data_IF_861372358309
#
_entry.id   IF_861372358309
#
_cell.length_a   1.000
_cell.length_b   1.000
_cell.length_c   1.000
_cell.angle_alpha   90.00
_cell.angle_beta   90.00
_cell.angle_gamma   90.00
#
_symmetry.space_group_name_H-M   'P 1'
#
loop_
_entity.id
_entity.type
_entity.pdbx_description
1 polymer ?
#
# COMPACT_ATOMS: atom_id res chain seq x y z
N UNK A 1 31.47 16.24 -0.39
CA UNK A 1 30.79 16.07 -2.09
C UNK A 1 29.57 14.99 -1.34
N UNK A 2 28.58 16.40 -2.27
CA UNK A 2 26.67 16.24 -2.59
C UNK A 2 26.76 15.24 -3.53
N UNK A 3 26.50 13.61 -3.34
CA UNK A 3 25.42 13.00 -4.56
C UNK A 3 23.99 13.21 -5.06
N UNK A 4 24.00 13.27 -6.04
CA UNK A 4 23.00 14.21 -7.05
C UNK A 4 21.55 13.42 -6.84
N UNK A 5 20.81 13.59 -6.34
CA UNK A 5 19.27 13.22 -6.09
C UNK A 5 19.00 11.91 -6.75
N UNK A 6 19.79 12.10 -8.03
CA UNK A 6 18.83 10.86 -9.23
C UNK A 6 19.54 9.91 -8.93
N UNK A 7 20.92 10.18 -9.23
CA UNK A 7 21.88 9.24 -8.61
C UNK A 7 21.32 8.00 -7.50
N UNK A 8 21.31 8.87 -6.10
CA UNK A 8 20.99 8.09 -4.72
C UNK A 8 19.39 6.98 -5.48
N UNK A 9 18.31 7.54 -6.30
CA UNK A 9 17.20 7.08 -6.60
C UNK A 9 17.70 5.83 -7.25
N UNK A 10 18.94 6.04 -8.16
CA UNK A 10 18.84 4.82 -9.25
C UNK A 10 19.24 3.30 -8.38
N UNK A 11 20.73 4.17 -7.59
CA UNK A 11 21.48 2.97 -6.84
C UNK A 11 20.54 2.35 -5.62
N UNK A 12 19.59 3.01 -5.23
CA UNK A 12 18.19 2.48 -3.93
C UNK A 12 17.19 1.53 -5.05
N UNK A 13 17.35 1.71 -6.16
CA UNK A 13 16.43 0.50 -6.96
C UNK A 13 17.40 -0.62 -7.60
N UNK A 14 18.19 -0.36 -7.72
CA UNK A 14 19.07 -1.11 -8.20
C UNK A 14 19.45 -2.42 -7.18
N UNK A 15 19.58 -1.52 -6.39
CA UNK A 15 19.49 -2.68 -4.82
C UNK A 15 18.52 -3.73 -4.69
N UNK A 16 17.36 -2.67 -4.74
CA UNK A 16 15.80 -3.30 -4.02
C UNK A 16 15.81 -4.67 -5.19
N UNK A 17 15.75 -4.07 -6.39
CA UNK A 17 15.70 -4.85 -7.67
C UNK A 17 16.42 -6.09 -7.42
N UNK A 18 18.03 -6.43 -6.91
CA UNK A 18 18.79 -7.42 -6.92
C UNK A 18 18.14 -8.38 -5.74
N UNK A 19 17.86 -7.69 -4.49
CA UNK A 19 17.13 -8.41 -3.40
C UNK A 19 15.95 -9.26 -3.94
N UNK A 20 14.98 -8.43 -4.85
CA UNK A 20 13.93 -9.28 -4.98
C UNK A 20 13.80 -10.06 -6.45
N UNK A 21 15.06 -10.42 -6.41
CA UNK A 21 15.37 -10.99 -7.87
C UNK A 21 15.80 -12.59 -7.31
N UNK A 22 16.01 -12.23 -5.79
CA UNK A 22 16.64 -13.54 -5.33
C UNK A 22 18.17 -13.85 -4.91
N UNK A 23 19.01 -12.85 -5.65
CA UNK A 23 20.75 -12.70 -5.68
C UNK A 23 21.21 -12.66 -4.09
N UNK A 24 20.98 -14.01 -3.22
CA UNK A 24 21.18 -14.25 -2.08
C UNK A 24 22.79 -13.99 -2.18
N UNK A 25 23.47 -13.27 -1.24
CA UNK A 25 25.22 -12.01 -1.03
C UNK A 25 25.75 -14.04 -0.81
N UNK A 26 26.64 -14.86 -1.72
CA UNK A 26 27.07 -15.66 -1.55
C UNK A 26 27.78 -16.06 0.10
N UNK A 27 28.49 -14.91 0.58
CA UNK A 27 29.07 -14.59 1.89
C UNK A 27 28.43 -14.30 2.60
N UNK A 28 26.32 -14.73 2.71
CA UNK A 28 25.90 -14.39 3.75
C UNK A 28 25.44 -13.54 4.51
N UNK A 29 26.36 -12.57 4.67
CA UNK A 29 26.69 -11.11 5.00
C UNK A 29 25.63 -9.83 5.12
N UNK A 30 24.49 -9.83 3.58
CA UNK A 30 23.81 -9.09 3.77
C UNK A 30 22.32 -9.62 4.35
N UNK A 31 22.04 -8.61 5.26
CA UNK A 31 20.66 -8.92 6.31
C UNK A 31 20.05 -7.59 5.67
N UNK A 32 19.24 -7.42 4.99
CA UNK A 32 18.58 -6.25 3.93
C UNK A 32 17.23 -6.91 4.28
N UNK A 33 16.24 -5.90 5.42
CA UNK A 33 15.15 -5.74 5.29
C UNK A 33 14.07 -4.49 4.80
N UNK A 34 13.92 -4.35 3.48
CA UNK A 34 12.98 -3.70 3.42
C UNK A 34 11.61 -3.54 4.05
N UNK A 35 11.43 -2.50 4.68
CA UNK A 35 10.01 -1.95 5.16
C UNK A 35 9.24 -1.13 4.04
N UNK A 36 7.95 -1.77 3.71
CA UNK A 36 7.13 -0.61 2.84
C UNK A 36 5.34 -0.23 3.53
N UNK A 37 5.23 1.17 3.20
CA UNK A 37 4.22 0.97 4.03
C UNK A 37 3.11 2.50 3.33
N UNK A 38 2.37 2.15 3.25
CA UNK A 38 1.20 2.81 2.98
C UNK A 38 0.91 4.50 2.75
N UNK A 39 1.07 5.26 1.65
CA UNK A 39 1.01 6.61 1.69
C UNK A 39 -0.07 7.19 2.13
N UNK A 40 -1.13 6.95 1.61
CA UNK A 40 -2.53 7.04 2.37
C UNK A 40 -4.10 5.91 2.91
N UNK A 41 -4.81 6.32 3.06
CA UNK A 41 -6.02 5.47 3.24
C UNK A 41 -6.71 5.02 2.11
N UNK A 42 -6.34 3.96 2.52
CA UNK A 42 -7.52 3.39 1.20
C UNK A 42 -9.38 2.58 2.00
N UNK A 43 -9.83 3.17 1.05
CA UNK A 43 -11.66 2.67 1.85
C UNK A 43 -12.25 3.03 0.60
N UNK A 44 -13.43 2.79 0.74
CA UNK A 44 -15.15 2.90 0.04
C UNK A 44 -15.71 4.04 0.58
N UNK A 45 -16.13 4.88 -0.27
CA UNK A 45 -17.79 5.33 0.36
C UNK A 45 -18.92 4.70 0.51
N UNK A 46 -19.31 5.30 1.68
CA UNK A 46 -20.34 4.48 2.37
C UNK A 46 -21.61 5.77 2.57
N UNK A 47 -23.07 5.20 2.42
CA UNK A 47 -24.38 6.07 2.57
C UNK A 47 -23.55 7.60 1.82
N UNK A 48 -23.72 7.45 0.74
CA UNK A 48 -23.82 8.30 -0.43
C UNK A 48 -22.25 9.24 0.29
N UNK A 49 -22.08 9.55 0.98
CA UNK A 49 -20.98 10.42 1.03
C UNK A 49 -19.73 10.39 2.48
N UNK A 50 -19.88 8.91 2.79
CA UNK A 50 -19.18 8.61 3.96
C UNK A 50 -17.73 8.07 3.46
N UNK A 51 -16.80 8.44 3.56
CA UNK A 51 -15.60 7.15 3.59
C UNK A 51 -14.99 6.44 4.78
N UNK A 52 -15.52 5.23 4.58
CA UNK A 52 -14.96 4.28 5.80
C UNK A 52 -13.49 3.87 4.91
N UNK A 53 -12.27 4.00 5.78
CA UNK A 53 -11.15 3.73 5.27
C UNK A 53 -10.92 2.00 6.27
N UNK A 54 -10.37 1.20 5.41
CA UNK A 54 -10.43 -0.10 5.01
C UNK A 54 -8.71 -0.25 5.13
N UNK A 55 -7.76 0.05 4.77
CA UNK A 55 -6.76 0.11 4.64
C UNK A 55 -6.02 1.39 5.43
N UNK A 56 -5.88 1.95 6.48
CA UNK A 56 -5.27 3.15 7.16
C UNK A 56 -3.98 3.16 6.74
N UNK A 57 -3.79 4.90 6.49
CA UNK A 57 -2.39 5.72 6.44
C UNK A 57 -1.27 4.87 7.39
N UNK A 58 -0.24 4.68 6.53
CA UNK A 58 0.91 4.45 7.04
C UNK A 58 0.85 2.72 7.85
N UNK A 59 -0.10 2.04 7.18
CA UNK A 59 -0.01 0.43 7.33
C UNK A 59 1.04 -0.25 6.48
N UNK A 60 2.04 -1.05 6.89
CA UNK A 60 2.63 -2.13 6.29
C UNK A 60 2.47 -2.99 6.06
N UNK A 61 2.98 -2.72 4.53
CA UNK A 61 2.89 -3.91 3.37
C UNK A 61 3.60 -4.62 2.90
N UNK A 62 3.13 -5.85 2.54
CA UNK A 62 2.06 -6.16 2.23
C UNK A 62 0.85 -6.53 3.56
N UNK A 63 -0.83 -6.00 3.08
CA UNK A 63 -1.80 -6.09 4.44
C UNK A 63 -3.23 -7.01 3.57
N UNK A 64 -3.23 -8.01 4.31
CA UNK A 64 -5.00 -7.59 3.71
C UNK A 64 -6.09 -7.36 5.06
N UNK A 65 -6.90 -6.82 4.50
CA UNK A 65 -7.83 -5.98 5.68
C UNK A 65 -9.29 -6.88 4.77
N UNK A 66 -10.55 -7.07 5.73
CA UNK A 66 -11.70 -7.14 5.08
C UNK A 66 -12.77 -6.48 6.09
N UNK A 67 -13.96 -6.07 5.83
CA UNK A 67 -14.97 -5.41 6.18
C UNK A 67 -16.20 -5.85 5.65
N UNK A 68 -17.16 -5.83 6.80
CA UNK A 68 -18.55 -6.29 6.18
C UNK A 68 -19.46 -5.37 5.60
N UNK A 69 -20.15 -4.99 5.20
CA UNK A 69 -20.85 -4.02 4.49
C UNK A 69 -22.47 -4.50 4.18
N UNK A 70 -23.70 -3.52 4.83
CA UNK A 70 -25.00 -4.09 4.22
C UNK A 70 -25.18 -2.61 2.84
N UNK A 71 -26.45 -3.25 2.61
CA UNK A 71 -27.43 -2.25 2.02
C UNK A 71 -28.25 -1.35 2.77
N UNK A 72 -28.54 -0.43 2.87
CA UNK A 72 -29.25 1.07 3.63
C UNK A 72 -30.96 0.56 3.25
N UNK A 73 -31.17 0.17 2.06
CA UNK A 73 -32.40 0.08 1.69
C UNK A 73 -32.71 -1.17 1.55
N UNK A 74 -34.25 -1.57 1.76
CA UNK A 74 -34.48 -3.44 1.13
C UNK A 74 -34.77 -3.68 0.42
N UNK A 75 -34.67 -4.13 -0.43
CA UNK A 75 -34.64 -5.67 -1.56
C UNK A 75 -33.77 -4.08 -2.58
N UNK A 76 -32.70 -4.12 -2.65
CA UNK A 76 -32.16 -3.39 -3.94
C UNK A 76 -31.12 -4.37 -4.79
N UNK A 77 -31.56 -3.85 -6.14
CA UNK A 77 -31.47 -4.27 -7.08
C UNK A 77 -29.59 -4.32 -7.46
N UNK A 78 -29.05 -3.54 -7.16
CA UNK A 78 -27.55 -2.88 -8.05
C UNK A 78 -26.65 -2.26 -6.31
N UNK A 79 -25.35 -2.93 -5.91
CA UNK A 79 -24.61 -2.20 -5.08
C UNK A 79 -23.46 -1.28 -5.88
N UNK A 80 -23.07 -0.27 -6.09
CA UNK A 80 -22.24 0.46 -6.57
C UNK A 80 -20.95 0.70 -5.20
N UNK A 81 -19.89 -0.06 -5.46
CA UNK A 81 -18.88 -0.10 -4.16
C UNK A 81 -17.89 1.22 -4.90
N UNK A 82 -17.60 1.87 -4.62
CA UNK A 82 -16.53 3.24 -4.96
C UNK A 82 -15.39 3.57 -3.99
N UNK A 83 -14.16 2.61 -4.71
CA UNK A 83 -12.88 2.90 -3.72
C UNK A 83 -12.62 4.19 -3.79
N UNK A 84 -11.78 4.56 -2.76
CA UNK A 84 -10.86 5.91 -2.54
C UNK A 84 -9.52 6.09 -2.08
N UNK A 85 -8.54 6.94 -2.41
CA UNK A 85 -7.31 7.06 -1.51
C UNK A 85 -7.35 8.05 -0.64
N UNK A 86 -7.31 8.52 0.39
CA UNK A 86 -6.97 10.00 0.79
C UNK A 86 -7.57 9.71 2.34
N UNK A 87 -8.09 10.85 2.65
CA UNK A 87 -8.65 11.27 4.25
C UNK A 87 -9.81 11.65 4.27
N UNK A 88 -10.38 11.70 3.16
CA UNK A 88 -11.67 12.49 3.50
C UNK A 88 -12.51 12.14 1.98
#
# INVERSE_FOLDING_TARGET
MGMDPLEVVVCSVELEGTVASGVSDPLGSLDLLTIQATPQSLGIEADGHTFVPIIPRTMTMPAKKEMWFTTTRDNPTEVLIVVYEGKR
#
